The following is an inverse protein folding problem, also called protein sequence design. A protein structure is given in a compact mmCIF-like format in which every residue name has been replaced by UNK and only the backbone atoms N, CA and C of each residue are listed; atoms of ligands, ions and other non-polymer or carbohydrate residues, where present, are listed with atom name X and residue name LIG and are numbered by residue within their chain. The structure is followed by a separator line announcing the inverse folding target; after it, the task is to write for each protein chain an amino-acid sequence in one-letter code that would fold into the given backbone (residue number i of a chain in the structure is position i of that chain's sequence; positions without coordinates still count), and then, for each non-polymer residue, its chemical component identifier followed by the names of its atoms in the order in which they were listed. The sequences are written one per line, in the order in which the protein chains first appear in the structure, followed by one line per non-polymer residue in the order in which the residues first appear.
data_IF_847517783972
#
_entry.id   IF_847517783972
#
_cell.length_a   1.000
_cell.length_b   1.000
_cell.length_c   1.000
_cell.angle_alpha   90.00
_cell.angle_beta   90.00
_cell.angle_gamma   90.00
#
_symmetry.space_group_name_H-M   'P 1'
#
loop_
_entity.id
_entity.type
_entity.pdbx_description
1 polymer ?
#
# COMPACT_ATOMS: atom_id res chain seq x y z
N UNK A 1 -36.86 11.01 25.66
CA UNK A 1 -36.67 10.98 24.89
C UNK A 1 -35.70 9.95 24.23
N UNK A 2 -36.00 8.95 24.69
CA UNK A 2 -34.84 7.75 24.41
C UNK A 2 -34.70 7.58 23.17
N UNK A 3 -35.54 7.39 22.49
CA UNK A 3 -35.60 6.73 20.84
C UNK A 3 -35.02 8.40 20.42
N UNK A 4 -35.13 9.75 20.66
CA UNK A 4 -34.26 10.36 19.87
C UNK A 4 -33.05 10.46 20.50
N UNK A 5 -32.67 10.11 21.40
CA UNK A 5 -31.24 9.80 21.64
C UNK A 5 -30.59 8.61 20.79
N UNK A 6 -31.33 8.03 20.65
CA UNK A 6 -30.65 6.13 19.72
C UNK A 6 -30.09 6.80 18.49
N UNK A 7 -31.09 7.71 17.87
CA UNK A 7 -31.15 8.13 16.42
C UNK A 7 -29.65 8.23 16.21
N UNK A 8 -29.59 10.06 17.08
CA UNK A 8 -28.20 10.55 17.12
C UNK A 8 -27.27 9.64 17.02
N UNK A 9 -27.27 8.45 17.68
CA UNK A 9 -26.35 7.69 18.19
C UNK A 9 -26.11 6.96 17.20
N UNK A 10 -27.35 6.43 16.23
CA UNK A 10 -26.87 5.68 15.75
C UNK A 10 -25.90 6.46 14.07
N UNK A 11 -26.77 7.56 14.15
CA UNK A 11 -25.85 8.55 13.02
C UNK A 11 -24.46 8.62 13.32
N UNK A 12 -24.02 8.64 14.37
CA UNK A 12 -22.90 9.29 14.74
C UNK A 12 -21.62 8.21 14.31
N UNK A 13 -22.21 6.74 14.65
CA UNK A 13 -21.44 5.53 15.00
C UNK A 13 -21.44 5.65 12.86
N UNK A 14 -22.73 5.55 12.58
CA UNK A 14 -22.02 5.24 10.84
C UNK A 14 -21.44 6.38 10.37
N UNK A 15 -21.56 7.81 10.26
CA UNK A 15 -20.33 8.82 10.45
C UNK A 15 -19.54 8.17 10.54
N UNK A 16 -19.15 7.47 11.49
CA UNK A 16 -17.29 7.20 12.13
C UNK A 16 -17.12 6.18 10.77
N UNK A 17 -17.95 4.90 10.90
CA UNK A 17 -17.75 3.79 10.31
C UNK A 17 -17.08 4.75 8.60
N UNK A 18 -18.29 5.70 8.72
CA UNK A 18 -17.81 6.34 6.87
C UNK A 18 -16.61 6.91 6.31
N UNK A 19 -16.30 7.02 7.75
CA UNK A 19 -14.94 7.78 7.57
C UNK A 19 -13.64 7.27 7.86
N UNK A 20 -13.98 6.05 8.25
CA UNK A 20 -12.68 5.28 8.25
C UNK A 20 -12.71 4.39 7.57
N UNK A 21 -13.64 4.26 6.60
CA UNK A 21 -13.77 3.31 5.39
C UNK A 21 -13.54 4.50 4.27
N UNK A 22 -13.42 5.61 4.32
CA UNK A 22 -12.77 6.62 3.42
C UNK A 22 -11.72 6.53 3.34
N UNK A 23 -11.06 6.23 4.86
CA UNK A 23 -9.44 6.70 4.87
C UNK A 23 -8.79 5.63 4.67
N UNK A 24 -8.97 4.33 4.54
CA UNK A 24 -8.65 2.96 4.06
C UNK A 24 -8.47 2.81 2.53
N UNK A 25 -9.81 3.43 1.73
CA UNK A 25 -9.82 3.66 0.28
C UNK A 25 -8.60 4.32 0.06
N UNK A 26 -8.43 5.59 0.60
CA UNK A 26 -7.30 6.41 0.78
C UNK A 26 -6.04 5.78 0.80
N UNK A 27 -5.68 5.12 1.86
CA UNK A 27 -4.64 4.38 1.86
C UNK A 27 -4.19 3.18 1.09
N UNK A 28 -5.33 2.85 0.50
CA UNK A 28 -5.31 1.53 -0.99
C UNK A 28 -4.42 2.36 -1.88
N UNK A 29 -5.94 3.62 -2.09
CA UNK A 29 -5.08 4.35 -3.39
C UNK A 29 -3.89 5.00 -3.16
N UNK A 30 -2.82 5.12 -2.46
CA UNK A 30 -1.75 5.79 -2.28
C UNK A 30 -0.89 4.76 -2.53
N UNK A 31 -1.40 3.20 -2.22
CA UNK A 31 -0.30 2.05 -2.01
C UNK A 31 -0.08 1.61 -3.23
N UNK A 32 -1.44 1.89 -4.02
CA UNK A 32 -1.26 0.71 -5.36
C UNK A 32 -0.88 2.12 -6.63
N UNK A 33 -0.51 3.29 -6.14
CA UNK A 33 0.28 4.06 -6.96
C UNK A 33 1.59 4.03 -6.51
N UNK A 34 1.95 3.85 -5.05
CA UNK A 34 3.54 3.12 -5.13
C UNK A 34 3.93 1.81 -6.04
N UNK A 35 2.83 0.89 -6.04
CA UNK A 35 2.61 -0.31 -6.59
C UNK A 35 3.13 0.06 -8.00
N UNK A 36 2.57 0.66 -8.81
CA UNK A 36 2.66 1.16 -10.26
C UNK A 36 4.01 1.45 -10.26
N UNK A 37 5.14 2.03 -9.18
CA UNK A 37 6.05 2.72 -9.56
C UNK A 37 6.92 1.37 -9.58
N UNK A 38 6.30 0.93 -8.74
CA UNK A 38 7.40 -0.55 -8.34
C UNK A 38 7.55 -1.32 -9.91
N UNK A 39 6.41 -1.25 -10.38
CA UNK A 39 6.07 -2.60 -11.73
C UNK A 39 6.80 -1.25 -13.13
N UNK A 40 6.90 -0.25 -12.96
CA UNK A 40 7.57 0.27 -13.67
C UNK A 40 9.38 -0.01 -13.76
N UNK A 41 9.56 0.49 -12.31
CA UNK A 41 11.04 -0.19 -12.37
C UNK A 41 11.09 -2.16 -12.60
N UNK A 42 10.15 -2.53 -12.43
CA UNK A 42 10.37 -4.26 -12.40
C UNK A 42 10.33 -4.24 -13.88
N UNK A 43 9.94 -3.92 -14.76
CA UNK A 43 9.69 -3.61 -15.96
C UNK A 43 10.89 -3.34 -16.84
N UNK A 44 11.96 -1.93 -16.45
CA UNK A 44 12.93 -1.60 -16.98
C UNK A 44 14.08 -2.43 -16.06
N UNK A 45 13.92 -2.86 -15.23
CA UNK A 45 15.32 -4.11 -14.72
C UNK A 45 15.57 -5.03 -15.70
N UNK A 46 14.35 -5.92 -15.75
CA UNK A 46 13.69 -6.79 -16.57
C UNK A 46 14.36 -6.30 -18.36
N UNK A 47 14.17 -5.64 -18.67
CA UNK A 47 14.52 -5.21 -19.60
C UNK A 47 15.73 -5.05 -20.22
N UNK A 48 16.98 -4.91 -18.82
CA UNK A 48 18.27 -4.94 -18.83
C UNK A 48 18.93 -6.49 -18.37
N UNK A 49 17.80 -7.06 -18.61
CA UNK A 49 18.63 -8.64 -18.02
C UNK A 49 18.43 -8.79 -16.44
N UNK A 50 18.27 -8.07 -15.86
CA UNK A 50 18.66 -8.26 -14.38
C UNK A 50 16.98 -9.28 -13.83
N UNK A 51 16.95 -9.59 -12.66
CA UNK A 51 16.13 -10.84 -12.53
C UNK A 51 16.04 -9.86 -10.87
N UNK A 52 15.96 -8.83 -10.48
CA UNK A 52 15.75 -8.47 -9.15
C UNK A 52 15.95 -6.70 -9.54
N UNK A 53 15.16 -6.29 -8.64
CA UNK A 53 15.22 -5.06 -8.50
C UNK A 53 15.15 -4.48 -6.93
N UNK A 54 15.43 -3.32 -7.03
CA UNK A 54 15.39 -2.64 -5.72
C UNK A 54 14.46 -1.65 -5.65
N UNK A 55 13.73 -1.42 -4.58
CA UNK A 55 12.65 0.12 -4.45
C UNK A 55 12.72 0.76 -3.04
N UNK A 56 13.44 1.66 -3.40
CA UNK A 56 12.94 3.02 -1.73
C UNK A 56 11.83 3.15 -1.83
N UNK A 57 10.78 2.86 -0.80
CA UNK A 57 9.36 3.18 -0.40
C UNK A 57 10.12 4.53 0.09
N UNK A 58 9.09 5.75 -0.34
CA UNK A 58 9.53 7.14 0.21
C UNK A 58 8.33 7.07 1.52
N UNK A 59 9.02 7.73 2.21
CA UNK A 59 8.39 8.36 3.48
C UNK A 59 6.83 9.01 3.21
N UNK A 60 7.01 9.81 2.14
CA UNK A 60 5.96 10.66 2.06
C UNK A 60 5.81 10.73 0.25
N UNK A 61 4.92 11.15 -0.27
CA UNK A 61 4.74 11.78 -1.28
C UNK A 61 3.90 12.97 -1.10
N UNK A 62 4.37 13.86 -1.73
CA UNK A 62 3.82 15.44 -2.09
C UNK A 62 2.51 15.04 -2.81
N UNK A 63 1.29 15.39 -1.99
CA UNK A 63 0.44 15.99 -2.83
C UNK A 63 -0.78 14.19 -2.39
N UNK A 64 -0.37 13.72 -1.52
CA UNK A 64 -0.86 12.67 -1.16
C UNK A 64 -0.65 12.53 0.30
N UNK A 65 -1.87 11.67 1.22
CA UNK A 65 -2.18 11.71 2.23
C UNK A 65 -0.90 10.57 2.95
N UNK A 66 -0.01 10.77 4.24
CA UNK A 66 0.65 9.97 4.73
C UNK A 66 0.48 8.51 5.07
N UNK A 67 1.14 7.79 5.52
CA UNK A 67 0.95 6.71 5.29
C UNK A 67 2.41 5.98 5.89
N UNK A 68 2.32 4.76 6.96
CA UNK A 68 2.87 3.69 6.84
C UNK A 68 3.66 3.07 6.22
N UNK A 69 5.70 3.24 6.32
CA UNK A 69 5.95 2.60 5.76
C UNK A 69 5.69 0.70 5.93
N UNK A 70 5.51 0.33 6.98
CA UNK A 70 5.43 -1.19 7.58
C UNK A 70 4.09 -1.18 6.47
N UNK A 71 3.18 -0.49 6.47
CA UNK A 71 1.56 -1.56 6.08
C UNK A 71 1.85 -1.21 4.52
N UNK A 72 2.34 -0.35 4.15
CA UNK A 72 2.75 0.00 2.85
C UNK A 72 3.59 -1.34 2.09
N UNK A 73 4.52 -1.87 2.95
CA UNK A 73 5.48 -2.52 2.28
C UNK A 73 4.98 -4.43 2.34
N UNK A 74 3.74 -4.19 3.58
CA UNK A 74 3.26 -5.35 3.64
C UNK A 74 2.03 -5.48 2.71
N UNK A 75 1.71 -4.44 2.45
CA UNK A 75 0.46 -4.57 1.11
C UNK A 75 1.11 -4.54 -0.45
N UNK A 76 2.30 -4.06 -0.32
CA UNK A 76 2.95 -4.39 -1.64
C UNK A 76 3.29 -5.41 -1.92
N UNK A 77 4.23 -5.92 -0.83
CA UNK A 77 4.88 -7.69 -0.99
C UNK A 77 3.56 -8.81 -0.73
N UNK A 78 2.36 -8.50 -0.62
CA UNK A 78 1.28 -9.41 -0.66
C UNK A 78 0.74 -9.33 -2.03
N UNK A 79 0.78 -8.34 -2.76
CA UNK A 79 0.03 -8.25 -4.15
C UNK A 79 1.35 -8.80 -5.08
N UNK A 80 2.77 -8.31 -4.81
CA UNK A 80 3.59 -9.16 -5.82
C UNK A 80 3.96 -10.52 -6.08
N UNK A 81 3.75 -11.32 -4.06
CA UNK A 81 3.78 -12.92 -4.17
C UNK A 81 2.66 -13.23 -4.74
N UNK A 82 1.64 -12.43 -4.78
CA UNK A 82 0.08 -12.85 -5.43
C UNK A 82 0.77 -13.81 -6.91
N UNK A 83 1.79 -12.58 -7.58
CA UNK A 83 1.68 -12.61 -8.76
C UNK A 83 3.27 -12.99 -9.34
N UNK A 84 3.71 -14.07 -7.91
CA UNK A 84 4.92 -15.03 -8.83
C UNK A 84 6.33 -14.17 -8.12
N UNK A 85 6.54 -13.32 -7.58
CA UNK A 85 7.47 -12.27 -6.95
C UNK A 85 7.83 -13.11 -5.94
N UNK A 86 9.40 -12.94 -5.47
CA UNK A 86 9.55 -13.20 -4.54
C UNK A 86 10.33 -11.80 -3.37
N UNK A 87 10.02 -11.39 -2.41
CA UNK A 87 10.46 -10.32 -1.55
C UNK A 87 11.26 -10.26 -0.30
N UNK A 88 12.40 -9.17 -0.54
CA UNK A 88 12.20 -8.86 0.92
C UNK A 88 12.40 -7.64 1.24
N UNK A 89 12.43 -7.40 2.73
CA UNK A 89 12.19 -6.23 3.00
C UNK A 89 13.17 -5.79 4.03
N UNK A 90 14.28 -4.58 4.02
CA UNK A 90 14.88 -4.56 4.78
C UNK A 90 14.99 -2.80 5.34
N UNK A 91 15.27 -2.91 6.79
CA UNK A 91 15.06 -1.30 7.29
C UNK A 91 15.73 -0.10 6.49
N UNK A 92 15.32 0.49 6.72
CA UNK A 92 13.97 0.84 6.95
C UNK A 92 13.08 1.44 5.98
N UNK A 93 13.29 1.15 4.70
CA UNK A 93 12.87 1.28 3.83
C UNK A 93 12.92 0.95 2.36
N UNK A 94 14.06 -0.22 2.32
CA UNK A 94 14.26 -0.70 1.01
C UNK A 94 13.81 -1.90 0.77
N UNK A 95 12.86 -2.22 -0.42
CA UNK A 95 12.40 -3.47 -0.78
C UNK A 95 13.29 -4.18 -2.04
N UNK A 96 13.60 -5.54 -1.73
CA UNK A 96 14.35 -6.44 -2.77
C UNK A 96 12.85 -6.78 -3.70
N UNK A 97 12.97 -6.88 -4.39
CA UNK A 97 12.01 -7.58 -5.68
C UNK A 97 12.57 -8.48 -6.72
N UNK A 98 12.53 -10.07 -6.19
CA UNK A 98 12.65 -11.13 -7.97
C UNK A 98 12.16 -11.50 -7.88
N UNK A 99 12.44 -12.00 -9.83
CA UNK A 99 10.91 -12.29 -10.36
C UNK A 99 11.47 -13.69 -11.18
N UNK A 100 12.42 -14.26 -11.08
CA UNK A 100 13.48 -15.39 -11.40
C UNK A 100 14.19 -16.15 -10.77
N UNK A 101 13.64 -17.64 -11.03
CA UNK A 101 14.40 -17.97 -9.69
C UNK A 101 15.22 -19.68 -10.53
N UNK A 102 15.19 -19.17 -11.75
CA UNK A 102 15.81 -20.77 -12.39
C UNK A 102 17.04 -21.34 -11.89
#
# INVERSE_FOLDING_TARGET
YIDGEKVPYADLTQELINKQKEREQIKTLTYDKIYSFIEKKIILSSEGNSYYTWYQIPEFFIGLPLYSIDECQIYIRNKLKKNGFKTEFYQPNILLIKWFSS
#
